data_IF_439220671082
#
_entry.id   IF_439220671082
#
_cell.length_a   1.000
_cell.length_b   1.000
_cell.length_c   1.000
_cell.angle_alpha   90.00
_cell.angle_beta   90.00
_cell.angle_gamma   90.00
#
_symmetry.space_group_name_H-M   'P 1'
#
loop_
_entity.id
_entity.type
_entity.pdbx_description
1 polymer ?
#
# COMPACT_ATOMS: atom_id res chain seq x y z
N UNK A 1 34.88 -1.01 33.17
CA UNK A 1 34.43 -0.74 31.45
C UNK A 1 32.80 -0.25 31.90
N UNK A 2 32.67 0.96 30.86
CA UNK A 2 31.06 1.66 31.36
C UNK A 2 30.35 1.19 31.76
N UNK A 3 29.35 1.69 31.64
CA UNK A 3 28.71 3.66 31.78
C UNK A 3 27.26 3.74 32.61
N UNK A 4 27.23 4.49 33.31
CA UNK A 4 26.38 4.97 33.90
C UNK A 4 26.22 6.94 34.69
N UNK A 5 25.98 7.83 33.60
CA UNK A 5 25.86 9.09 33.77
C UNK A 5 25.72 10.12 33.13
N UNK A 6 23.77 10.10 33.78
CA UNK A 6 23.25 11.25 34.13
C UNK A 6 23.65 12.42 33.48
N UNK A 7 22.78 13.01 32.24
CA UNK A 7 22.11 14.19 32.21
C UNK A 7 22.05 15.22 33.18
N UNK A 8 22.19 16.21 32.54
CA UNK A 8 21.86 18.06 33.07
C UNK A 8 23.06 18.50 33.08
N UNK A 9 23.05 20.34 33.44
CA UNK A 9 22.46 21.43 32.18
C UNK A 9 23.42 22.61 32.42
N UNK A 10 23.27 23.51 31.45
CA UNK A 10 23.35 24.61 31.98
C UNK A 10 24.63 25.20 32.77
N UNK A 11 25.91 26.03 31.87
CA UNK A 11 26.00 27.90 32.47
C UNK A 11 26.68 28.08 31.03
N UNK A 12 26.37 29.57 30.50
CA UNK A 12 26.54 30.44 29.85
C UNK A 12 27.85 31.03 30.50
N UNK A 13 29.07 31.35 29.68
CA UNK A 13 29.84 32.57 30.11
C UNK A 13 30.42 33.04 28.57
N UNK A 14 29.81 34.28 28.53
CA UNK A 14 30.45 35.09 27.72
C UNK A 14 31.11 36.13 28.03
N UNK A 15 32.11 36.57 27.14
CA UNK A 15 32.42 37.45 27.25
C UNK A 15 34.42 38.16 25.98
N UNK A 16 33.68 38.27 25.09
CA UNK A 16 34.36 40.01 24.36
C UNK A 16 36.02 40.24 24.45
N UNK A 17 36.55 40.33 23.13
CA UNK A 17 37.60 40.65 22.50
C UNK A 17 37.33 40.84 21.24
N UNK A 18 37.79 41.74 20.48
CA UNK A 18 38.52 42.38 19.29
C UNK A 18 37.60 43.08 18.23
N UNK A 19 37.36 43.93 17.94
CA UNK A 19 37.31 44.36 16.40
C UNK A 19 38.04 43.88 15.26
N UNK A 20 37.72 44.14 14.12
CA UNK A 20 37.42 45.39 13.20
C UNK A 20 37.05 44.52 11.55
N UNK A 21 36.26 45.15 10.54
CA UNK A 21 36.23 45.37 9.60
C UNK A 21 35.85 43.98 8.52
N UNK A 22 35.00 44.22 7.60
CA UNK A 22 34.89 44.46 5.97
C UNK A 22 34.14 43.02 5.85
N UNK A 23 32.83 44.17 4.71
CA UNK A 23 32.41 43.92 3.41
C UNK A 23 31.84 42.21 2.89
N UNK A 24 30.71 42.54 2.21
CA UNK A 24 29.71 42.12 1.71
C UNK A 24 30.20 40.32 1.39
N UNK A 25 28.72 39.52 1.04
CA UNK A 25 28.38 38.63 0.14
C UNK A 25 27.16 37.86 0.51
N UNK A 26 26.23 38.67 -0.05
CA UNK A 26 25.03 37.46 -0.78
C UNK A 26 24.86 36.23 -0.24
N UNK A 27 23.10 35.79 0.54
CA UNK A 27 22.31 34.89 -0.47
C UNK A 27 22.56 33.73 -0.03
N UNK A 28 22.12 32.76 1.09
CA UNK A 28 21.05 31.57 0.85
C UNK A 28 20.87 31.35 2.19
N UNK A 29 19.91 31.14 2.52
CA UNK A 29 18.93 30.59 3.23
C UNK A 29 19.32 28.95 2.73
N UNK A 30 20.14 28.29 3.20
CA UNK A 30 19.98 26.86 2.32
C UNK A 30 18.85 26.20 2.99
N UNK A 31 17.47 25.76 1.98
CA UNK A 31 16.20 25.27 2.07
C UNK A 31 17.08 24.03 2.67
N UNK A 32 16.50 23.74 4.32
CA UNK A 32 16.95 22.35 4.60
C UNK A 32 15.54 21.76 3.53
N UNK A 33 15.89 21.21 2.49
CA UNK A 33 15.06 20.57 1.94
C UNK A 33 14.62 19.38 2.52
N UNK A 34 13.19 19.36 2.56
CA UNK A 34 12.45 18.20 3.31
C UNK A 34 12.85 16.60 2.23
N UNK A 35 13.77 15.89 2.66
CA UNK A 35 14.12 14.86 2.44
C UNK A 35 12.62 13.93 2.81
N UNK A 36 11.69 14.40 1.46
CA UNK A 36 10.64 13.70 1.89
C UNK A 36 11.19 12.17 0.71
N UNK A 37 11.61 11.16 1.72
CA UNK A 37 11.97 9.99 0.83
C UNK A 37 10.62 9.56 0.53
N UNK A 38 10.50 9.97 -0.89
CA UNK A 38 9.88 9.68 -1.62
C UNK A 38 9.38 7.70 -2.04
N UNK A 39 8.47 7.74 -1.12
CA UNK A 39 7.99 6.32 -1.18
C UNK A 39 7.77 5.93 -2.77
N UNK A 40 9.28 5.12 -3.22
CA UNK A 40 9.17 4.53 -4.45
C UNK A 40 8.85 3.87 -4.61
N UNK A 41 7.24 3.98 -5.61
CA UNK A 41 6.52 3.35 -5.88
C UNK A 41 7.09 2.04 -6.47
N UNK A 42 7.04 0.92 -6.02
CA UNK A 42 7.44 -0.42 -6.60
C UNK A 42 6.64 -0.68 -7.71
N UNK A 43 7.15 -0.58 -9.20
CA UNK A 43 6.71 -1.63 -10.34
C UNK A 43 6.72 -3.06 -10.03
N UNK A 44 6.15 -3.70 -11.05
CA UNK A 44 6.37 -4.87 -11.66
C UNK A 44 7.13 -5.14 -12.61
N UNK A 45 8.22 -5.92 -12.83
CA UNK A 45 8.88 -6.54 -13.84
C UNK A 45 8.82 -7.34 -14.92
N UNK A 46 7.31 -7.94 -14.46
CA UNK A 46 6.83 -8.77 -15.46
C UNK A 46 6.28 -7.64 -16.82
N UNK A 47 6.56 -8.84 -17.83
CA UNK A 47 5.79 -8.08 -19.04
C UNK A 47 4.12 -8.10 -18.92
N UNK A 48 3.10 -7.54 -19.60
CA UNK A 48 1.66 -7.37 -19.45
C UNK A 48 1.09 -8.65 -19.42
N UNK A 49 1.23 -9.69 -20.14
CA UNK A 49 0.46 -11.18 -19.88
C UNK A 49 0.87 -11.47 -19.32
N UNK A 50 2.33 -12.06 -18.69
CA UNK A 50 2.57 -12.21 -17.55
C UNK A 50 2.08 -11.93 -16.46
N UNK A 51 1.76 -10.46 -16.13
CA UNK A 51 1.36 -9.88 -15.34
C UNK A 51 -0.21 -10.58 -14.89
N UNK A 52 -0.87 -10.01 -16.35
CA UNK A 52 -2.18 -10.46 -15.94
C UNK A 52 -2.68 -11.62 -15.55
N UNK A 53 -1.85 -12.86 -15.95
CA UNK A 53 -1.81 -14.36 -15.36
C UNK A 53 -1.68 -14.60 -13.66
N UNK A 54 -0.69 -13.53 -13.22
CA UNK A 54 -0.15 -13.45 -11.85
C UNK A 54 -1.19 -12.77 -11.20
N UNK A 55 -1.82 -11.60 -11.72
CA UNK A 55 -2.58 -10.82 -10.79
C UNK A 55 -4.38 -11.67 -10.93
N UNK A 56 -4.55 -12.06 -11.91
CA UNK A 56 -5.61 -13.12 -12.45
C UNK A 56 -5.77 -14.06 -11.33
N UNK A 57 -4.61 -15.02 -11.08
CA UNK A 57 -4.53 -16.00 -9.48
C UNK A 57 -4.51 -16.01 -8.97
N UNK A 58 -3.78 -14.57 -7.94
CA UNK A 58 -4.09 -13.92 -7.21
C UNK A 58 -5.55 -13.86 -6.58
N UNK A 59 -6.27 -13.15 -7.71
CA UNK A 59 -8.07 -12.59 -7.48
C UNK A 59 -8.33 -14.12 -7.15
N UNK A 60 -8.19 -14.81 -7.72
CA UNK A 60 -8.93 -16.12 -7.51
C UNK A 60 -8.58 -16.94 -6.51
N UNK A 61 -7.09 -17.01 -6.05
CA UNK A 61 -7.28 -17.35 -4.71
C UNK A 61 -7.27 -17.01 -3.81
N UNK A 62 -7.62 -15.23 -3.55
CA UNK A 62 -8.27 -14.79 -2.74
C UNK A 62 -9.79 -15.13 -2.55
N UNK A 63 -10.56 -14.83 -3.50
CA UNK A 63 -11.60 -15.02 -3.44
C UNK A 63 -12.03 -16.54 -3.14
N UNK A 64 -11.41 -17.27 -3.81
CA UNK A 64 -11.44 -18.56 -3.21
C UNK A 64 -11.34 -18.83 -1.52
N UNK A 65 -10.60 -18.61 -1.35
CA UNK A 65 -10.11 -18.37 0.58
C UNK A 65 -10.99 -18.05 1.16
N UNK A 66 -11.46 -16.95 0.43
CA UNK A 66 -12.77 -16.23 1.24
C UNK A 66 -14.42 -17.19 1.39
N UNK A 67 -14.11 -17.42 0.31
CA UNK A 67 -15.75 -18.60 -0.08
C UNK A 67 -15.24 -19.84 1.03
N UNK A 68 -14.16 -20.51 0.79
CA UNK A 68 -13.72 -21.40 2.51
C UNK A 68 -14.49 -20.99 3.59
N UNK A 69 -14.06 -19.90 4.10
CA UNK A 69 -14.08 -19.43 5.41
C UNK A 69 -15.49 -18.79 5.75
N UNK A 70 -16.04 -18.41 4.89
CA UNK A 70 -17.36 -17.80 5.31
C UNK A 70 -18.35 -18.59 4.51
N UNK A 71 -18.43 -19.36 3.57
CA UNK A 71 -19.43 -19.78 2.82
C UNK A 71 -20.18 -19.68 2.13
N UNK A 72 -20.83 -20.04 0.83
CA UNK A 72 -21.78 -19.54 0.20
C UNK A 72 -21.69 -18.51 -0.06
N UNK A 73 -20.82 -17.97 -0.25
CA UNK A 73 -20.51 -16.73 -1.35
C UNK A 73 -20.81 -16.56 -2.91
N UNK A 74 -21.30 -15.92 -3.13
CA UNK A 74 -21.88 -15.43 -4.78
C UNK A 74 -21.29 -14.37 -5.07
N UNK A 75 -19.86 -15.00 -5.66
CA UNK A 75 -19.26 -13.65 -6.60
C UNK A 75 -19.49 -13.41 -7.99
N UNK A 76 -19.37 -11.97 -8.32
CA UNK A 76 -19.70 -11.78 -9.61
C UNK A 76 -18.63 -10.41 -10.01
N UNK A 77 -18.54 -10.25 -11.16
CA UNK A 77 -17.55 -9.11 -11.91
C UNK A 77 -18.35 -7.91 -11.67
N UNK A 78 -18.33 -7.00 -10.88
CA UNK A 78 -18.80 -5.45 -10.69
C UNK A 78 -18.20 -4.75 -11.88
N UNK A 79 -17.09 -4.87 -12.35
CA UNK A 79 -16.38 -3.72 -13.55
C UNK A 79 -15.74 -4.71 -14.44
N UNK A 80 -15.48 -3.82 -15.54
CA UNK A 80 -14.65 -4.23 -16.61
C UNK A 80 -13.15 -4.52 -16.26
N UNK A 81 -12.28 -5.01 -16.95
CA UNK A 81 -10.83 -4.72 -17.02
C UNK A 81 -10.28 -3.34 -17.46
N UNK A 82 -9.54 -2.71 -16.66
CA UNK A 82 -9.20 -1.28 -16.96
C UNK A 82 -7.53 -1.08 -17.58
N UNK A 83 -6.79 -0.46 -18.50
CA UNK A 83 -5.67 0.32 -18.23
C UNK A 83 -5.48 1.62 -18.08
N UNK A 84 -5.03 2.38 -17.42
CA UNK A 84 -4.74 3.89 -17.26
C UNK A 84 -3.01 4.45 -16.38
N UNK A 85 -2.41 5.32 -17.12
CA UNK A 85 -1.30 6.17 -16.55
C UNK A 85 -1.14 6.01 -15.37
N UNK A 86 0.20 5.60 -15.08
CA UNK A 86 0.00 5.85 -13.51
C UNK A 86 2.00 6.54 -13.70
N UNK A 87 1.84 7.18 -12.56
CA UNK A 87 3.64 7.81 -12.39
C UNK A 87 4.70 6.89 -12.86
N UNK A 88 5.36 7.01 -14.34
CA UNK A 88 6.34 6.61 -15.06
C UNK A 88 5.86 5.03 -15.40
N UNK A 89 4.59 4.34 -15.62
CA UNK A 89 4.48 3.16 -16.49
C UNK A 89 2.64 3.36 -16.48
N UNK A 90 2.23 1.93 -16.47
CA UNK A 90 0.81 2.11 -16.67
C UNK A 90 0.11 0.71 -15.47
N UNK A 91 -1.23 1.09 -14.79
CA UNK A 91 -1.65 -0.28 -13.75
C UNK A 91 -2.60 -0.82 -15.01
N UNK A 92 -2.68 -2.07 -14.71
CA UNK A 92 -3.63 -2.99 -15.63
C UNK A 92 -4.25 -3.75 -14.00
N UNK A 93 -5.73 -3.08 -14.17
CA UNK A 93 -7.01 -3.29 -12.97
C UNK A 93 -7.78 -4.58 -13.62
N UNK A 94 -8.06 -5.51 -12.90
CA UNK A 94 -8.81 -6.76 -13.62
C UNK A 94 -9.80 -6.08 -12.91
N UNK A 95 -11.04 -6.65 -13.62
CA UNK A 95 -12.62 -6.70 -13.00
C UNK A 95 -12.63 -7.12 -11.30
N UNK A 96 -13.46 -6.30 -11.00
CA UNK A 96 -13.63 -6.51 -9.59
C UNK A 96 -14.38 -7.75 -9.41
N UNK A 97 -14.18 -8.31 -8.11
CA UNK A 97 -14.72 -9.42 -7.72
C UNK A 97 -16.09 -9.13 -6.40
N UNK A 98 -17.10 -9.12 -6.82
CA UNK A 98 -18.01 -8.84 -5.94
C UNK A 98 -18.96 -10.18 -5.15
N UNK A 99 -19.43 -9.54 -3.63
CA UNK A 99 -20.70 -10.37 -3.58
C UNK A 99 -21.41 -9.75 -2.41
N UNK A 100 -22.75 -9.96 -2.72
CA UNK A 100 -23.74 -9.15 -1.83
C UNK A 100 -23.66 -9.21 -0.35
N UNK A 101 -22.41 -10.19 0.25
CA UNK A 101 -22.77 -10.24 1.47
C UNK A 101 -21.67 -9.13 2.25
N UNK A 102 -22.06 -8.55 3.27
CA UNK A 102 -20.77 -7.86 4.08
C UNK A 102 -20.48 -9.17 5.03
N UNK A 103 -19.13 -8.86 4.70
CA UNK A 103 -17.92 -9.56 5.61
C UNK A 103 -17.52 -8.67 6.57
N UNK A 104 -17.52 -9.13 7.69
CA UNK A 104 -16.59 -8.01 8.72
C UNK A 104 -17.55 -7.17 8.96
N UNK A 105 -18.51 -7.69 9.18
CA UNK A 105 -19.93 -7.09 9.68
C UNK A 105 -19.37 -7.29 11.58
N UNK A 106 -19.44 -8.14 11.72
CA UNK A 106 -19.00 -8.31 13.29
C UNK A 106 -17.28 -8.79 12.75
N UNK A 107 -16.87 -7.36 14.46
CA UNK A 107 -15.59 -7.37 14.29
C UNK A 107 -14.76 -8.44 14.55
N UNK A 108 -15.12 -9.75 15.16
CA UNK A 108 -15.01 -10.89 15.11
C UNK A 108 -13.99 -11.44 13.83
N UNK A 109 -14.88 -11.44 12.80
CA UNK A 109 -14.60 -11.79 11.21
C UNK A 109 -13.34 -11.11 11.30
N UNK A 110 -12.87 -9.97 11.27
CA UNK A 110 -11.96 -8.91 10.93
C UNK A 110 -10.27 -9.55 10.96
N UNK A 111 -10.36 -10.08 12.10
CA UNK A 111 -8.79 -11.38 12.15
C UNK A 111 -8.71 -12.67 11.37
N UNK A 112 -9.78 -13.28 10.84
CA UNK A 112 -10.28 -14.03 9.33
C UNK A 112 -9.95 -13.71 8.96
N UNK A 113 -10.76 -12.56 8.23
CA UNK A 113 -10.28 -11.79 6.69
C UNK A 113 -8.88 -11.38 6.30
N UNK A 114 -8.29 -11.17 7.78
CA UNK A 114 -6.82 -10.75 7.89
C UNK A 114 -5.98 -12.19 7.22
N UNK A 115 -6.42 -12.97 7.91
CA UNK A 115 -6.19 -14.47 7.98
C UNK A 115 -5.77 -14.93 6.34
N UNK A 116 -7.01 -15.03 6.06
CA UNK A 116 -7.46 -15.53 4.70
C UNK A 116 -6.71 -14.62 3.79
N UNK A 117 -6.65 -13.52 3.49
CA UNK A 117 -6.27 -12.84 2.47
C UNK A 117 -4.44 -12.53 2.71
N UNK A 118 -3.99 -13.13 3.59
CA UNK A 118 -2.32 -12.94 4.35
C UNK A 118 -2.03 -13.97 3.61
N UNK A 119 -3.01 -15.45 3.58
CA UNK A 119 -2.29 -16.91 2.96
C UNK A 119 -2.41 -16.51 1.49
N UNK A 120 -3.41 -16.08 1.02
CA UNK A 120 -3.62 -16.10 -0.14
C UNK A 120 -2.79 -15.34 -1.27
N UNK A 121 -1.68 -13.95 -0.19
CA UNK A 121 -0.69 -12.88 -0.90
C UNK A 121 0.55 -13.49 -0.74
N UNK A 122 0.59 -14.40 0.46
CA UNK A 122 1.96 -14.90 0.63
C UNK A 122 2.01 -16.31 -0.22
N UNK A 123 0.80 -17.03 -0.61
CA UNK A 123 1.35 -18.05 -1.61
C UNK A 123 1.92 -17.75 -3.01
N UNK A 124 1.79 -16.13 -3.27
CA UNK A 124 2.07 -15.19 -4.01
C UNK A 124 3.36 -14.59 -3.93
N UNK A 125 4.10 -14.65 -2.82
CA UNK A 125 5.38 -14.41 -2.63
C UNK A 125 4.86 -12.71 -1.93
N UNK A 126 3.47 -11.97 -1.72
CA UNK A 126 3.44 -10.92 -1.65
C UNK A 126 3.19 -10.79 -0.06
N UNK A 127 3.43 -9.26 0.26
CA UNK A 127 3.64 -9.05 1.92
C UNK A 127 1.88 -9.84 2.22
N UNK A 128 1.68 -9.82 3.72
CA UNK A 128 0.76 -10.33 4.40
C UNK A 128 -0.13 -9.05 4.71
N UNK A 129 -1.70 -9.18 4.39
CA UNK A 129 -2.63 -7.93 4.52
C UNK A 129 -2.32 -7.47 6.16
N UNK A 130 -2.91 -6.23 6.17
CA UNK A 130 -3.14 -6.28 7.36
C UNK A 130 -4.31 -6.39 7.60
N UNK A 131 -4.59 -5.95 9.33
CA UNK A 131 -5.98 -6.33 9.45
C UNK A 131 -7.39 -5.05 8.49
N UNK A 132 -8.55 -5.77 8.31
CA UNK A 132 -9.34 -4.94 7.55
C UNK A 132 -9.59 -3.75 8.89
N UNK A 133 -9.35 -2.40 8.50
CA UNK A 133 -9.77 -1.25 9.50
C UNK A 133 -11.27 -0.06 9.07
N UNK A 134 -11.53 0.59 9.68
CA UNK A 134 -13.29 1.14 9.51
C UNK A 134 -13.94 0.13 10.50
N UNK A 135 -15.20 0.26 9.32
CA UNK A 135 -16.37 -0.33 9.94
C UNK A 135 -16.89 0.09 11.04
N UNK A 136 -17.56 0.57 11.14
CA UNK A 136 -19.36 0.74 11.40
C UNK A 136 -19.89 2.55 10.60
N UNK A 137 -20.44 2.22 9.85
CA UNK A 137 -20.99 3.19 9.33
C UNK A 137 -20.21 3.73 7.91
N UNK A 138 -19.09 3.25 8.06
CA UNK A 138 -18.12 3.70 7.02
C UNK A 138 -17.35 2.16 6.19
N UNK A 139 -16.50 2.23 5.37
CA UNK A 139 -16.14 1.13 4.64
C UNK A 139 -15.03 0.36 5.41
N UNK A 140 -15.45 -1.01 5.83
CA UNK A 140 -14.44 -1.70 6.06
C UNK A 140 -13.33 -2.41 4.64
N UNK A 141 -12.11 -1.97 5.00
CA UNK A 141 -11.12 -2.37 4.20
C UNK A 141 -10.11 -2.37 4.77
N UNK A 142 -9.26 -3.37 3.77
CA UNK A 142 -8.13 -3.88 3.89
C UNK A 142 -7.33 -3.80 2.40
N UNK A 143 -6.09 -3.73 2.29
CA UNK A 143 -5.00 -3.65 0.88
C UNK A 143 -3.52 -4.02 1.07
N UNK A 144 -2.82 -5.23 0.53
CA UNK A 144 -1.55 -5.07 0.69
C UNK A 144 -1.14 -5.30 -0.89
N UNK A 145 0.03 -4.59 -0.66
CA UNK A 145 0.98 -4.22 -2.30
C UNK A 145 2.28 -4.43 -2.00
N UNK A 146 3.03 -4.84 -2.97
CA UNK A 146 4.23 -5.81 -3.14
C UNK A 146 4.98 -5.84 -4.76
N UNK A 147 5.50 -5.59 -5.32
CA UNK A 147 6.21 -6.10 -6.74
C UNK A 147 5.25 -5.06 -7.54
N UNK A 148 4.86 -3.89 -7.22
CA UNK A 148 3.92 -3.60 -8.40
C UNK A 148 2.53 -4.06 -8.35
N UNK A 149 2.17 -5.09 -7.50
CA UNK A 149 0.61 -5.90 -7.22
C UNK A 149 0.17 -5.31 -5.94
N UNK A 150 -1.35 -5.07 -6.02
CA UNK A 150 -1.65 -4.95 -5.19
C UNK A 150 -3.12 -5.23 -4.63
N UNK A 151 -3.53 -6.34 -3.85
CA UNK A 151 -4.93 -6.17 -3.66
C UNK A 151 -5.28 -5.61 -2.77
N UNK A 152 -6.82 -5.50 -2.73
CA UNK A 152 -7.85 -4.61 -2.18
C UNK A 152 -8.95 -5.48 -1.72
N UNK A 153 -8.91 -5.25 -0.72
CA UNK A 153 -10.92 -5.77 -0.21
C UNK A 153 -11.50 -4.32 0.13
N UNK A 154 -12.82 -4.66 0.42
CA UNK A 154 -13.63 -3.50 0.86
C UNK A 154 -14.91 -3.72 1.05
N UNK A 155 -15.74 -3.82 2.41
CA UNK A 155 -17.05 -4.41 2.42
C UNK A 155 -17.76 -2.99 3.41
N UNK A 156 -19.14 -2.65 2.72
CA UNK A 156 -19.87 -2.35 3.08
C UNK A 156 -21.67 -2.32 2.84
N UNK A 157 -22.11 -3.29 3.22
CA UNK A 157 -23.33 -4.07 2.80
C UNK A 157 -23.34 -4.95 1.81
N UNK A 158 -22.08 -4.97 1.16
CA UNK A 158 -21.70 -6.21 -0.18
C UNK A 158 -19.95 -5.63 -0.01
N UNK A 159 -19.53 -7.10 -0.21
CA UNK A 159 -18.06 -6.97 -0.18
C UNK A 159 -17.15 -7.26 -1.86
N UNK A 160 -16.19 -6.36 -2.01
CA UNK A 160 -15.32 -6.57 -2.93
C UNK A 160 -13.93 -6.83 -2.87
N UNK A 161 -13.60 -7.04 -4.03
CA UNK A 161 -12.37 -7.49 -3.98
C UNK A 161 -11.64 -7.04 -5.07
N UNK A 162 -10.76 -6.59 -5.38
CA UNK A 162 -9.84 -5.78 -6.53
C UNK A 162 -8.34 -5.66 -6.66
N UNK A 163 -7.71 -5.97 -7.73
CA UNK A 163 -6.64 -6.52 -8.20
C UNK A 163 -6.29 -5.71 -9.14
N UNK A 164 -4.79 -4.86 -8.82
CA UNK A 164 -3.96 -3.98 -10.18
C UNK A 164 -2.48 -4.29 -10.28
N UNK A 165 -1.67 -4.18 -10.98
CA UNK A 165 -0.49 -4.06 -11.26
C UNK A 165 0.40 -2.82 -11.49
N UNK A 166 0.99 -2.17 -11.51
CA UNK A 166 1.60 -1.01 -11.56
C UNK A 166 3.22 -1.48 -12.78
N UNK A 167 2.94 -1.25 -13.90
CA UNK A 167 3.52 -1.98 -14.89
C UNK A 167 4.54 -0.95 -15.23
N UNK A 168 6.06 -1.85 -15.73
CA UNK A 168 7.20 -0.61 -16.01
C UNK A 168 6.75 -0.15 -17.58
N UNK A 169 6.15 -0.11 -18.42
CA UNK A 169 5.43 -0.07 -19.55
C UNK A 169 4.90 1.09 -19.80
N UNK A 170 4.60 1.66 -21.32
CA UNK A 170 3.18 2.29 -21.85
C UNK A 170 2.04 1.81 -21.48
N UNK A 171 0.86 2.63 -21.62
CA UNK A 171 -0.54 1.67 -21.66
C UNK A 171 -0.85 1.19 -23.51
N UNK A 172 -0.46 2.02 -23.81
CA UNK A 172 -0.10 1.46 -25.39
C UNK A 172 0.10 0.05 -25.78
N UNK A 173 1.21 -0.28 -24.82
CA UNK A 173 1.78 -2.07 -25.08
C UNK A 173 0.99 -2.83 -24.20
N UNK A 174 -0.07 -2.42 -23.11
CA UNK A 174 -0.43 -3.50 -22.28
C UNK A 174 -1.30 -4.26 -22.80
N UNK A 175 -2.10 -4.39 -24.23
CA UNK A 175 -2.92 -4.40 -25.05
C UNK A 175 -2.58 -6.36 -25.50
#
# INVERSE_FOLDING_TARGET
MLRRGTALQCRRSVLLSGAVVGLAVLTACAREEPIGEGKTVSRSPLGPQQAREEITSLLDDAQYALDEEFAGLSWEESSSETTGPVDAGCRLTLPARRCDRYLGLDSADHATIEAVLSRALEAHGLPAAPRPAGGTGGWLTTSSSGEGITLGFRAKGFTELTVHVDLAVNCEDVD
#
